data_IF_852697905103
#
_entry.id   IF_852697905103
#
_cell.length_a   1.000
_cell.length_b   1.000
_cell.length_c   1.000
_cell.angle_alpha   90.00
_cell.angle_beta   90.00
_cell.angle_gamma   90.00
#
_symmetry.space_group_name_H-M   'P 1'
#
loop_
_entity.id
_entity.type
_entity.pdbx_description
1 polymer ?
#
# COMPACT_ATOMS: atom_id res chain seq x y z
N UNK A 1 -33.74 -21.12 8.71
CA UNK A 1 -32.94 -21.46 7.62
C UNK A 1 -31.83 -20.51 7.77
N UNK A 2 -30.63 -20.79 8.35
CA UNK A 2 -29.68 -19.97 8.79
C UNK A 2 -28.97 -19.14 6.73
N UNK A 3 -28.86 -18.21 6.06
CA UNK A 3 -27.89 -17.69 5.38
C UNK A 3 -26.85 -18.57 5.39
N UNK A 4 -26.16 -19.76 4.85
CA UNK A 4 -24.58 -19.91 4.43
C UNK A 4 -24.12 -18.56 4.17
N UNK A 5 -22.94 -18.27 5.23
CA UNK A 5 -22.20 -17.10 4.39
C UNK A 5 -21.90 -17.14 3.14
N UNK A 6 -21.38 -16.21 2.33
CA UNK A 6 -21.04 -15.79 1.36
C UNK A 6 -19.48 -15.94 1.39
N UNK A 7 -19.36 -16.47 1.84
CA UNK A 7 -17.77 -15.83 2.49
C UNK A 7 -16.74 -16.80 1.64
N UNK A 8 -15.38 -17.06 0.85
CA UNK A 8 -14.84 -17.70 0.93
C UNK A 8 -14.14 -18.43 1.75
N UNK A 9 -13.67 -19.88 1.19
CA UNK A 9 -12.91 -20.73 1.98
C UNK A 9 -11.86 -20.10 2.10
N UNK A 10 -11.21 -20.09 3.65
CA UNK A 10 -9.77 -19.90 3.81
C UNK A 10 -8.91 -20.91 3.08
N UNK A 11 -8.06 -20.19 2.57
CA UNK A 11 -6.72 -21.30 2.13
C UNK A 11 -6.31 -21.82 2.98
N UNK A 12 -5.78 -23.38 2.87
CA UNK A 12 -5.27 -24.63 3.49
C UNK A 12 -3.63 -24.35 3.42
N UNK A 13 -3.17 -25.41 3.96
CA UNK A 13 -2.02 -25.90 3.76
C UNK A 13 -1.35 -26.50 2.15
N UNK A 14 -2.81 -26.97 2.01
CA UNK A 14 -2.60 -28.08 0.38
C UNK A 14 -2.94 -27.22 -0.47
N UNK A 15 -3.04 -25.78 -0.35
CA UNK A 15 -3.36 -25.08 -1.96
C UNK A 15 -2.06 -23.56 -2.01
N UNK A 16 -1.26 -23.58 -0.47
CA UNK A 16 -0.38 -22.43 -0.72
C UNK A 16 0.36 -23.59 0.69
N UNK A 17 1.85 -22.50 0.66
CA UNK A 17 2.74 -22.90 2.08
C UNK A 17 2.02 -21.96 2.85
N UNK A 18 1.98 -22.30 4.20
CA UNK A 18 1.32 -22.31 5.27
C UNK A 18 2.02 -20.43 5.58
N UNK A 19 1.34 -19.60 5.70
CA UNK A 19 1.92 -18.44 6.24
C UNK A 19 2.41 -17.50 5.30
N UNK A 20 2.95 -18.42 4.11
CA UNK A 20 3.80 -17.25 2.99
C UNK A 20 2.63 -17.35 1.95
N UNK A 21 2.58 -16.29 1.31
CA UNK A 21 1.84 -15.76 0.49
C UNK A 21 2.56 -16.03 -1.27
N UNK A 22 3.72 -16.44 -1.29
CA UNK A 22 4.00 -16.94 -2.47
C UNK A 22 5.32 -17.55 -2.14
N UNK A 23 6.30 -18.87 -3.23
CA UNK A 23 7.19 -19.28 -2.65
C UNK A 23 8.53 -18.45 -2.31
N UNK A 24 9.48 -18.61 -1.54
CA UNK A 24 10.65 -17.89 -1.20
C UNK A 24 11.31 -17.65 -2.40
N UNK A 25 11.49 -18.76 -3.29
CA UNK A 25 12.53 -18.68 -4.76
C UNK A 25 11.99 -17.77 -5.79
N UNK A 26 10.59 -17.22 -5.34
CA UNK A 26 9.74 -16.51 -6.31
C UNK A 26 9.19 -15.28 -6.18
N UNK A 27 9.65 -14.81 -4.77
CA UNK A 27 9.52 -13.63 -4.03
C UNK A 27 9.86 -12.45 -4.53
N UNK A 28 9.31 -11.49 -5.18
CA UNK A 28 9.96 -10.38 -6.03
C UNK A 28 10.23 -9.34 -4.50
N UNK A 29 10.01 -9.75 -3.14
CA UNK A 29 10.57 -8.76 -2.02
C UNK A 29 12.18 -9.36 -1.62
N UNK A 30 12.60 -10.92 -1.83
CA UNK A 30 13.78 -11.16 -1.91
C UNK A 30 14.82 -10.89 -2.75
N UNK A 31 16.01 -10.63 -2.01
CA UNK A 31 16.86 -10.00 -2.66
C UNK A 31 18.02 -10.97 -2.57
N UNK A 32 19.19 -11.50 -3.90
CA UNK A 32 20.07 -12.70 -3.77
C UNK A 32 21.37 -12.03 -2.72
N UNK A 33 21.31 -10.80 -2.63
CA UNK A 33 21.80 -9.81 -2.06
C UNK A 33 22.54 -9.68 -0.61
N UNK A 34 23.29 -9.03 0.18
CA UNK A 34 23.73 -8.73 1.37
C UNK A 34 22.27 -7.48 1.54
N UNK A 35 22.00 -7.71 2.92
CA UNK A 35 21.12 -6.34 3.15
C UNK A 35 21.97 -5.24 3.28
N UNK A 36 20.71 -3.71 2.81
CA UNK A 36 21.47 -2.83 2.46
C UNK A 36 22.54 -2.31 3.44
N UNK A 37 23.29 -1.88 2.88
CA UNK A 37 24.51 -0.91 4.24
C UNK A 37 23.91 0.47 4.51
N UNK A 38 23.80 0.64 6.10
CA UNK A 38 23.63 1.83 5.96
C UNK A 38 21.98 2.42 6.37
N UNK A 39 21.82 3.37 6.89
CA UNK A 39 20.38 3.69 7.58
C UNK A 39 20.02 4.17 6.35
N UNK A 40 19.62 5.55 5.24
CA UNK A 40 18.98 5.33 4.34
C UNK A 40 18.62 4.07 3.39
N UNK A 41 19.60 3.32 2.96
CA UNK A 41 19.23 1.95 2.08
C UNK A 41 18.64 1.39 2.84
N UNK A 42 18.56 0.62 4.00
CA UNK A 42 18.04 -0.23 4.99
C UNK A 42 16.36 0.95 5.07
N UNK A 43 15.87 1.45 5.66
CA UNK A 43 14.78 2.43 5.29
C UNK A 43 13.83 2.39 3.99
N UNK A 44 14.81 2.39 2.86
CA UNK A 44 14.63 2.54 1.61
C UNK A 44 13.87 1.13 1.23
N UNK A 45 14.61 -0.06 1.29
CA UNK A 45 14.50 -1.32 1.15
C UNK A 45 13.32 -2.11 1.97
N UNK A 46 12.91 -1.50 3.06
CA UNK A 46 11.85 -1.44 4.17
C UNK A 46 10.75 -1.32 3.33
N UNK A 47 10.86 0.04 3.07
CA UNK A 47 9.43 0.69 2.38
C UNK A 47 9.25 0.51 0.78
N UNK A 48 10.08 -0.73 0.04
CA UNK A 48 9.99 -0.86 -0.86
C UNK A 48 9.44 -2.10 -1.12
N UNK A 49 9.75 -2.92 0.07
CA UNK A 49 9.28 -4.25 0.37
C UNK A 49 7.72 -3.81 0.57
N UNK A 50 7.08 -3.09 1.35
CA UNK A 50 5.54 -3.24 1.65
C UNK A 50 5.11 -2.43 0.33
N UNK A 51 5.87 -1.69 -0.43
CA UNK A 51 4.91 -1.10 -1.66
C UNK A 51 4.79 -2.66 -2.67
N UNK A 52 5.70 -3.42 -2.67
CA UNK A 52 5.71 -4.56 -3.46
C UNK A 52 4.60 -5.49 -2.82
N UNK A 53 4.74 -5.81 -1.28
CA UNK A 53 3.42 -6.71 -0.93
C UNK A 53 2.11 -5.72 -1.24
N UNK A 54 2.13 -4.31 -1.02
CA UNK A 54 0.54 -3.89 -1.15
C UNK A 54 0.08 -4.75 -2.61
N UNK A 55 1.10 -4.78 -3.60
CA UNK A 55 0.71 -4.80 -4.88
C UNK A 55 0.47 -6.30 -5.55
N UNK A 56 1.25 -7.22 -4.18
CA UNK A 56 1.27 -8.44 -4.29
C UNK A 56 -0.43 -8.76 -3.94
N UNK A 57 -0.80 -8.12 -3.15
CA UNK A 57 -2.74 -8.45 -2.09
C UNK A 57 -3.17 -7.89 -3.05
N UNK A 58 -3.63 -7.31 -4.36
CA UNK A 58 -3.98 -6.65 -4.78
C UNK A 58 -4.00 -7.37 -6.42
N UNK A 59 -3.13 -8.37 -6.67
CA UNK A 59 -2.85 -9.05 -7.79
C UNK A 59 -3.98 -10.08 -8.17
N UNK A 60 -4.29 -10.02 -9.47
CA UNK A 60 -5.01 -11.23 -9.85
C UNK A 60 -6.82 -11.11 -9.91
N UNK A 61 -7.05 -9.69 -8.58
CA UNK A 61 -8.34 -9.51 -8.58
C UNK A 61 -9.05 -8.54 -9.88
N UNK A 62 -10.27 -8.56 -10.19
CA UNK A 62 -11.01 -7.86 -11.06
C UNK A 62 -11.47 -6.92 -10.31
N UNK A 63 -12.13 -5.80 -11.08
CA UNK A 63 -11.99 -4.60 -10.26
C UNK A 63 -13.96 -4.59 -9.07
N UNK A 64 -14.41 -5.56 -8.99
CA UNK A 64 -15.18 -5.75 -8.23
C UNK A 64 -14.76 -6.50 -6.91
N UNK A 65 -14.01 -7.13 -7.41
CA UNK A 65 -13.06 -7.58 -5.99
C UNK A 65 -12.50 -6.95 -5.46
N UNK A 66 -11.74 -6.00 -6.33
CA UNK A 66 -10.65 -4.69 -6.16
C UNK A 66 -11.73 -3.70 -4.91
N UNK A 67 -12.20 -3.39 -5.45
CA UNK A 67 -13.96 -2.58 -5.02
C UNK A 67 -14.11 -2.68 -3.94
N UNK A 68 -14.35 -4.42 -3.23
CA UNK A 68 -15.63 -4.84 -2.32
C UNK A 68 -15.01 -4.46 -1.05
N UNK A 69 -15.63 -3.77 -0.37
CA UNK A 69 -16.05 -3.50 1.50
C UNK A 69 -16.07 -4.70 2.10
N UNK A 70 -15.30 -5.95 1.76
CA UNK A 70 -15.45 -7.14 2.53
C UNK A 70 -15.28 -7.00 4.19
N UNK A 71 -15.02 -6.15 4.90
CA UNK A 71 -14.57 -6.36 5.97
C UNK A 71 -16.11 -5.26 6.87
N UNK A 72 -17.39 -5.82 7.00
CA UNK A 72 -18.49 -4.60 7.43
C UNK A 72 -17.94 -4.14 9.06
N UNK A 73 -18.11 -2.64 9.56
CA UNK A 73 -18.85 -1.82 8.84
C UNK A 73 -17.54 -0.90 8.69
N UNK A 74 -16.35 -1.80 8.08
CA UNK A 74 -15.29 -0.80 7.65
C UNK A 74 -15.92 -0.87 6.28
N UNK A 75 -15.28 0.86 5.85
CA UNK A 75 -15.63 1.36 4.02
C UNK A 75 -14.16 1.08 3.30
N UNK A 76 -13.09 0.56 3.76
CA UNK A 76 -11.80 0.25 3.48
C UNK A 76 -12.32 -1.41 2.20
N UNK A 77 -11.89 -0.69 0.99
CA UNK A 77 -11.45 -1.67 -0.02
C UNK A 77 -9.96 -2.36 -0.20
N UNK A 78 -9.61 -2.98 -1.21
CA UNK A 78 -8.07 -2.96 -1.77
C UNK A 78 -7.62 -1.87 -2.46
N UNK A 79 -8.58 -1.85 -3.50
CA UNK A 79 -8.29 -0.41 -4.61
C UNK A 79 -8.84 1.51 -3.55
N UNK A 80 -9.36 1.23 -2.65
CA UNK A 80 -9.41 1.96 -1.65
C UNK A 80 -8.06 2.71 -1.09
N UNK A 81 -7.91 1.79 -0.74
CA UNK A 81 -6.09 1.41 -0.10
C UNK A 81 -5.18 1.80 -0.93
N UNK A 82 -5.16 1.36 -2.48
CA UNK A 82 -4.06 2.13 -3.37
C UNK A 82 -4.43 3.10 -3.69
N UNK A 83 -5.75 4.16 -3.91
CA UNK A 83 -6.28 5.58 -4.09
C UNK A 83 -5.59 6.38 -2.61
N UNK A 84 -6.10 5.28 -1.68
CA UNK A 84 -5.49 6.21 -0.23
C UNK A 84 -3.95 6.14 0.06
N UNK A 85 -3.13 5.40 -0.32
CA UNK A 85 -1.54 5.46 -0.58
C UNK A 85 -1.20 6.25 -1.77
N UNK A 86 -1.66 7.02 -2.60
CA UNK A 86 -1.56 7.67 -3.41
C UNK A 86 -1.45 9.19 -3.27
N UNK A 87 -2.65 9.55 -2.19
CA UNK A 87 -3.22 10.70 -1.59
C UNK A 87 -1.94 11.01 -0.49
N UNK A 88 -1.76 9.62 -0.18
CA UNK A 88 -0.56 10.14 1.14
C UNK A 88 0.77 10.18 0.75
N UNK A 89 1.50 9.58 -0.52
CA UNK A 89 2.62 9.86 -1.10
C UNK A 89 2.17 11.24 -1.30
N UNK A 90 1.07 12.23 -1.82
CA UNK A 90 1.08 13.31 -2.65
C UNK A 90 1.18 14.71 -1.43
N UNK A 91 0.83 14.02 -0.49
CA UNK A 91 0.86 15.02 1.09
C UNK A 91 2.23 14.93 1.79
N UNK A 92 3.02 13.88 1.32
CA UNK A 92 4.20 13.25 2.38
C UNK A 92 5.38 14.49 1.27
N UNK A 93 4.83 14.53 0.10
CA UNK A 93 5.75 15.43 -1.26
C UNK A 93 5.47 16.89 -0.92
N UNK A 94 4.21 17.40 -0.47
CA UNK A 94 4.37 18.53 -0.08
C UNK A 94 4.58 18.94 1.06
N UNK A 95 5.14 18.20 1.93
CA UNK A 95 5.75 18.04 3.26
C UNK A 95 7.00 18.49 3.10
N UNK A 96 7.32 17.76 1.91
CA UNK A 96 8.88 18.05 1.51
C UNK A 96 9.68 19.01 0.91
N UNK A 97 8.39 19.55 0.08
CA UNK A 97 8.91 20.77 -1.01
C UNK A 97 8.19 22.11 0.44
N UNK A 98 7.59 22.36 0.95
CA UNK A 98 6.99 22.76 2.14
C UNK A 98 5.72 23.66 1.13
N UNK A 99 4.54 23.08 0.48
CA UNK A 99 3.88 23.51 -0.44
C UNK A 99 2.50 22.67 -0.43
N UNK A 100 1.00 23.44 0.02
CA UNK A 100 0.17 22.84 0.11
C UNK A 100 -0.22 22.48 -1.24
N UNK A 101 -0.53 21.08 -1.54
CA UNK A 101 -0.74 20.28 -3.50
C UNK A 101 -2.22 19.64 -3.14
N UNK A 102 -3.39 20.49 -3.68
CA UNK A 102 -4.46 19.97 -3.59
C UNK A 102 -4.30 18.65 -4.21
N UNK A 103 -5.73 18.24 -3.00
CA UNK A 103 -5.82 16.32 -2.98
C UNK A 103 -6.29 15.89 -4.55
N UNK A 104 -5.62 14.99 -4.95
CA UNK A 104 -5.78 13.83 -5.75
C UNK A 104 -7.64 13.71 -6.03
N UNK A 105 -8.24 13.50 -4.72
CA UNK A 105 -9.75 12.63 -5.00
C UNK A 105 -10.43 13.79 -5.13
N UNK A 106 -10.16 15.20 -4.22
CA UNK A 106 -10.75 16.00 -3.50
C UNK A 106 -11.26 16.45 -2.04
N UNK A 107 -12.63 16.12 -1.91
CA UNK A 107 -12.79 15.52 -0.36
C UNK A 107 -12.42 14.85 0.38
N UNK A 108 -12.76 15.16 2.05
CA UNK A 108 -12.06 13.99 2.81
C UNK A 108 -12.94 12.77 2.12
N UNK A 109 -12.15 11.50 2.46
CA UNK A 109 -12.31 10.31 2.47
C UNK A 109 -13.10 10.01 1.19
N UNK A 110 -12.41 10.74 0.00
CA UNK A 110 -13.17 10.56 -1.76
C UNK A 110 -12.08 9.05 -2.20
N UNK A 111 -11.17 9.63 -1.44
CA UNK A 111 -9.85 8.29 -1.62
C UNK A 111 -11.03 6.66 -1.78
N UNK A 112 -11.09 6.33 -0.90
CA UNK A 112 -12.60 5.19 -0.43
C UNK A 112 -13.73 5.34 -1.08
N UNK A 113 -14.22 6.14 -0.96
CA UNK A 113 -15.94 6.36 -1.57
C UNK A 113 -15.89 6.06 -2.97
N UNK A 114 -14.57 6.84 -3.69
CA UNK A 114 -14.23 6.31 -5.14
C UNK A 114 -13.88 5.43 -5.61
N UNK A 115 -13.48 4.55 -4.77
CA UNK A 115 -13.28 2.81 -4.97
C UNK A 115 -14.07 2.28 -5.50
N UNK A 116 -14.63 2.55 -6.89
CA UNK A 116 -16.10 1.69 -7.50
C UNK A 116 -15.49 0.64 -8.58
N UNK A 117 -16.21 0.09 -9.00
CA UNK A 117 -15.71 -1.26 -9.75
C UNK A 117 -15.83 -0.91 -11.04
N UNK A 118 -14.60 -0.06 -11.45
CA UNK A 118 -14.88 0.18 -12.78
C UNK A 118 -13.08 0.18 -13.17
N UNK A 119 -12.71 -0.79 -14.30
CA UNK A 119 -11.36 -0.89 -14.50
C UNK A 119 -10.76 0.64 -14.79
N UNK A 120 -11.10 1.10 -15.62
CA UNK A 120 -10.53 2.68 -15.40
C UNK A 120 -10.51 3.28 -14.29
N UNK A 121 -10.93 3.31 -13.09
CA UNK A 121 -10.68 3.74 -11.84
C UNK A 121 -9.57 2.98 -11.04
N UNK A 122 -9.64 1.70 -11.53
CA UNK A 122 -8.45 0.88 -11.54
C UNK A 122 -7.08 1.58 -11.76
N UNK A 123 -7.02 1.42 -13.12
CA UNK A 123 -6.36 1.85 -14.02
C UNK A 123 -5.15 3.23 -13.50
N UNK A 124 -6.48 4.33 -13.29
CA UNK A 124 -5.99 5.75 -12.63
C UNK A 124 -5.45 5.88 -11.12
N UNK A 125 -6.23 4.56 -10.32
CA UNK A 125 -5.89 4.14 -9.18
C UNK A 125 -3.74 4.35 -9.02
N UNK A 126 -3.92 3.26 -9.71
CA UNK A 126 -2.49 2.33 -9.70
C UNK A 126 -1.49 3.58 -10.82
N UNK A 127 -1.76 4.30 -11.94
CA UNK A 127 -1.08 5.17 -12.40
C UNK A 127 -1.18 6.46 -11.26
N UNK A 128 -2.22 6.69 -10.29
CA UNK A 128 -1.70 7.41 -9.71
C UNK A 128 -0.89 7.20 -8.20
N UNK A 129 -0.48 6.34 -8.04
CA UNK A 129 -0.03 5.91 -6.87
C UNK A 129 1.39 5.67 -7.32
N UNK A 130 1.48 5.17 -8.74
CA UNK A 130 3.33 5.00 -9.62
C UNK A 130 3.70 6.80 -9.35
N UNK A 131 3.21 7.19 -9.97
CA UNK A 131 3.32 8.72 -10.36
C UNK A 131 3.54 9.38 -9.21
N UNK A 132 2.93 9.32 -7.97
CA UNK A 132 3.00 10.30 -6.69
C UNK A 132 4.45 9.54 -5.60
N UNK A 133 4.61 7.88 -5.53
CA UNK A 133 5.69 7.16 -4.97
C UNK A 133 6.88 7.85 -5.88
N UNK A 134 6.83 7.81 -7.41
CA UNK A 134 8.22 8.26 -7.98
C UNK A 134 8.57 9.96 -7.68
N UNK A 135 7.50 10.84 -7.52
CA UNK A 135 7.67 11.87 -7.31
C UNK A 135 8.33 12.04 -5.80
N UNK A 136 7.43 11.52 -4.84
CA UNK A 136 7.41 11.64 -3.58
C UNK A 136 9.31 11.02 -3.31
N UNK A 137 9.87 10.10 -4.13
CA UNK A 137 11.06 9.62 -3.93
C UNK A 137 12.42 10.35 -4.69
N UNK A 138 11.36 11.20 -5.74
CA UNK A 138 12.67 11.81 -6.68
C UNK A 138 13.27 13.30 -5.37
N UNK A 139 11.70 13.78 -4.80
CA UNK A 139 12.07 15.19 -3.99
C UNK A 139 13.22 14.83 -2.49
N UNK A 140 12.95 13.06 -1.93
CA UNK A 140 13.53 13.08 -1.23
C UNK A 140 14.99 12.56 -1.68
N UNK A 141 15.20 12.48 -2.68
CA UNK A 141 16.86 12.00 -3.02
C UNK A 141 17.47 13.54 -3.21
N UNK A 142 16.77 14.65 -3.27
CA UNK A 142 17.55 15.78 -3.41
C UNK A 142 17.59 16.19 -1.86
N UNK A 143 17.38 15.34 -1.07
CA UNK A 143 17.67 15.41 0.51
C UNK A 143 18.36 14.47 1.58
N UNK A 144 19.69 14.14 1.25
CA UNK A 144 20.30 13.19 1.70
C UNK A 144 20.48 13.21 2.79
N UNK A 145 19.92 14.31 4.07
CA UNK A 145 20.71 14.60 5.35
C UNK A 145 19.11 13.89 6.32
N UNK A 146 19.47 13.01 6.61
CA UNK A 146 17.79 12.74 7.44
C UNK A 146 17.95 13.02 8.68
N UNK A 147 18.35 13.68 9.15
CA UNK A 147 18.69 14.84 10.16
C UNK A 147 18.00 16.11 9.81
N UNK A 148 18.24 16.31 8.29
CA UNK A 148 17.57 17.60 7.78
C UNK A 148 16.01 18.23 8.58
N UNK A 149 15.40 19.14 9.12
CA UNK A 149 14.21 19.62 9.08
C UNK A 149 13.34 20.33 8.07
N UNK A 150 12.00 19.63 7.50
CA UNK A 150 11.17 20.24 7.15
C UNK A 150 10.53 21.41 7.65
N UNK A 151 9.45 22.13 6.99
CA UNK A 151 8.89 23.28 7.19
C UNK A 151 8.24 23.24 8.32
N UNK A 152 7.35 22.07 8.56
CA UNK A 152 6.40 21.64 9.46
C UNK A 152 7.43 21.06 11.00
N UNK A 153 8.57 21.08 11.21
CA UNK A 153 9.61 20.59 12.14
C UNK A 153 9.72 19.05 11.94
N UNK A 154 9.16 18.28 11.22
CA UNK A 154 9.14 16.42 10.88
C UNK A 154 10.79 16.72 10.09
N UNK A 155 11.68 15.94 10.65
CA UNK A 155 13.01 15.47 10.32
C UNK A 155 12.28 14.24 8.85
N UNK A 156 13.60 14.35 7.96
CA UNK A 156 13.43 13.27 7.04
C UNK A 156 13.54 12.04 7.24
N UNK A 157 14.28 11.36 8.28
CA UNK A 157 13.93 10.25 9.07
C UNK A 157 13.14 10.09 9.67
N UNK A 158 12.25 10.75 10.55
CA UNK A 158 10.92 10.69 10.98
C UNK A 158 9.87 10.49 9.89
N UNK A 159 9.88 11.28 9.19
CA UNK A 159 8.91 11.20 7.64
C UNK A 159 9.29 9.49 7.07
N UNK A 160 10.68 8.92 6.72
CA UNK A 160 11.12 7.81 6.06
C UNK A 160 10.28 6.60 7.48
N UNK A 161 10.14 6.89 8.53
CA UNK A 161 9.56 5.85 9.53
C UNK A 161 8.19 6.08 9.05
N UNK A 162 7.37 7.07 8.94
CA UNK A 162 5.80 7.14 9.15
C UNK A 162 5.72 6.86 7.98
N UNK A 163 6.31 6.86 6.33
CA UNK A 163 6.18 6.28 5.09
C UNK A 163 6.16 4.31 5.63
N UNK A 164 7.19 3.97 6.28
CA UNK A 164 7.30 2.72 6.27
C UNK A 164 6.37 2.15 7.15
N UNK A 165 6.21 2.78 8.06
CA UNK A 165 4.56 2.79 9.08
C UNK A 165 3.03 2.31 8.33
N UNK A 166 2.66 3.58 7.81
CA UNK A 166 1.84 3.58 6.80
C UNK A 166 1.40 2.46 5.71
N UNK A 167 2.30 2.41 5.12
CA UNK A 167 2.89 1.21 3.80
C UNK A 167 2.63 -0.05 5.29
N UNK A 168 3.24 -0.63 6.16
CA UNK A 168 3.33 -2.06 6.55
C UNK A 168 1.69 -2.24 7.61
N UNK A 169 0.89 -0.89 8.13
CA UNK A 169 0.01 -0.69 8.73
C UNK A 169 -1.39 -0.87 7.50
N UNK A 170 -1.52 -0.52 6.43
CA UNK A 170 -1.48 -0.67 5.40
C UNK A 170 -1.70 -2.07 5.01
N UNK A 171 -0.92 -2.44 4.28
CA UNK A 171 -0.68 -4.32 3.71
C UNK A 171 -1.29 -5.24 4.89
N UNK A 172 -1.31 -5.00 6.38
CA UNK A 172 -2.18 -5.48 7.28
C UNK A 172 -3.59 -5.71 7.02
N UNK A 173 -4.02 -4.37 6.51
CA UNK A 173 -5.61 -4.08 6.37
C UNK A 173 -5.83 -4.99 5.06
N UNK A 174 -4.53 -4.65 4.11
CA UNK A 174 -5.15 -5.38 2.73
C UNK A 174 -4.76 -7.36 2.85
N UNK A 175 -4.01 -7.82 3.77
CA UNK A 175 -4.52 -9.02 4.22
C UNK A 175 -5.52 -9.56 4.70
N UNK A 176 -6.36 -9.17 5.80
CA UNK A 176 -7.62 -9.08 6.18
C UNK A 176 -8.60 -8.65 5.47
N UNK A 177 -8.64 -7.71 4.11
CA UNK A 177 -9.46 -7.64 3.10
C UNK A 177 -9.44 -8.88 2.26
N UNK A 178 -8.29 -8.68 1.60
CA UNK A 178 -8.02 -10.14 0.62
C UNK A 178 -8.25 -11.79 1.19
N UNK A 179 -8.26 -12.33 2.57
CA UNK A 179 -8.83 -13.16 2.99
C UNK A 179 -10.48 -12.97 2.55
N UNK A 180 -10.97 -12.21 3.06
CA UNK A 180 -12.59 -11.72 2.90
C UNK A 180 -12.98 -11.72 1.58
N UNK A 181 -12.20 -11.64 0.35
CA UNK A 181 -12.37 -11.38 -0.40
C UNK A 181 -12.36 -12.96 -1.73
N UNK A 182 -11.52 -13.55 -1.14
CA UNK A 182 -11.25 -14.51 -2.11
C UNK A 182 -10.68 -15.89 -1.10
N UNK A 183 -10.54 -15.68 0.14
CA UNK A 183 -9.63 -16.26 1.16
C UNK A 183 -8.62 -16.62 1.10
N UNK A 184 -7.11 -15.70 0.33
CA UNK A 184 -5.99 -16.36 0.10
C UNK A 184 -5.98 -14.80 1.27
N UNK A 185 -4.48 -16.18 2.18
CA UNK A 185 -3.92 -15.96 3.13
C UNK A 185 -1.80 -15.93 2.86
N UNK A 186 -1.36 -15.77 3.44
CA UNK A 186 -0.08 -15.28 4.04
C UNK A 186 0.88 -14.07 3.83
N UNK A 187 1.82 -14.11 4.44
CA UNK A 187 2.68 -12.68 4.73
C UNK A 187 3.45 -12.20 3.20
#
# INVERSE_FOLDING_TARGET
>A
MGRMSDQPARWTEATVYPDMWTDPDNDPRESDGPSPDGELPTLLDFLSGYRITLRMKCEGLDPEQLARRSVPPSTMSLLGLVRHLAEVELDWRGWIEGESIPKLYGKKDADFEGAVADQAVVDAAYADLEREQAATDAALAARPDLGERLKNGTSIRELMVHRIEEYARHCGHADLLRECVDGRVGQ
#
